data_IF_916984618135
#
_entry.id   IF_916984618135
#
_cell.length_a   1.000
_cell.length_b   1.000
_cell.length_c   1.000
_cell.angle_alpha   90.00
_cell.angle_beta   90.00
_cell.angle_gamma   90.00
#
_symmetry.space_group_name_H-M   'P 1'
#
loop_
_entity.id
_entity.type
_entity.pdbx_description
1 polymer ?
#
# COMPACT_ATOMS: atom_id res chain seq x y z
N UNK A 1 -9.60 11.84 -65.70
CA UNK A 1 -8.66 11.41 -64.30
C UNK A 1 -9.61 12.43 -63.02
N UNK A 2 -10.80 11.70 -62.67
CA UNK A 2 -11.30 12.18 -61.59
C UNK A 2 -11.22 10.69 -60.74
N UNK A 3 -10.60 10.07 -60.15
CA UNK A 3 -10.57 8.88 -59.60
C UNK A 3 -9.48 8.52 -58.47
N UNK A 4 -8.84 9.40 -58.02
CA UNK A 4 -7.40 8.78 -56.88
C UNK A 4 -7.00 9.52 -55.53
N UNK A 5 -7.91 10.97 -55.52
CA UNK A 5 -7.75 11.38 -54.32
C UNK A 5 -8.57 11.53 -53.47
N UNK A 6 -9.57 11.03 -53.58
CA UNK A 6 -10.36 10.90 -52.25
C UNK A 6 -10.78 9.56 -51.49
N UNK A 7 -9.39 8.98 -51.45
CA UNK A 7 -9.12 7.76 -50.20
C UNK A 7 -7.60 8.20 -49.51
N UNK A 8 -7.88 9.48 -49.36
CA UNK A 8 -6.25 9.49 -48.26
C UNK A 8 -7.21 10.41 -47.15
N UNK A 9 -8.56 10.70 -46.86
CA UNK A 9 -8.65 11.94 -46.31
C UNK A 9 -9.99 11.10 -45.20
N UNK A 10 -9.35 9.94 -44.84
CA UNK A 10 -10.50 8.82 -43.63
C UNK A 10 -9.29 8.41 -43.11
N UNK A 11 -8.37 8.36 -42.81
CA UNK A 11 -7.15 8.37 -41.71
C UNK A 11 -6.79 9.17 -40.64
N UNK A 12 -7.13 10.31 -40.53
CA UNK A 12 -6.79 11.47 -39.72
C UNK A 12 -7.42 12.38 -38.40
N UNK A 13 -8.51 11.30 -38.39
CA UNK A 13 -9.18 12.36 -37.15
C UNK A 13 -9.71 11.13 -36.21
N UNK A 14 -8.90 9.99 -35.86
CA UNK A 14 -9.18 9.79 -34.38
C UNK A 14 -7.99 10.59 -33.65
N UNK A 15 -9.30 11.98 -33.46
CA UNK A 15 -8.64 12.64 -32.23
C UNK A 15 -9.13 11.46 -31.05
N UNK A 16 -7.70 11.28 -30.35
CA UNK A 16 -7.30 10.86 -28.80
C UNK A 16 -7.66 11.74 -28.53
N UNK A 17 -9.39 11.55 -27.87
CA UNK A 17 -10.14 12.27 -26.68
C UNK A 17 -9.57 11.66 -25.25
N UNK A 18 -8.09 12.10 -25.25
CA UNK A 18 -7.50 12.21 -23.78
C UNK A 18 -8.15 12.75 -22.56
N UNK A 19 -9.33 11.91 -22.30
CA UNK A 19 -10.08 12.31 -21.09
C UNK A 19 -9.24 12.94 -20.27
N UNK A 20 -9.61 14.14 -19.86
CA UNK A 20 -8.90 14.90 -18.88
C UNK A 20 -9.27 13.92 -17.26
N UNK A 21 -8.03 13.37 -16.97
CA UNK A 21 -7.84 12.30 -15.61
C UNK A 21 -9.07 12.92 -14.61
N UNK A 22 -9.85 12.85 -14.66
CA UNK A 22 -10.84 13.78 -13.51
C UNK A 22 -10.45 14.15 -12.27
N UNK A 23 -10.06 15.36 -12.21
CA UNK A 23 -9.96 16.02 -11.02
C UNK A 23 -10.97 15.19 -10.23
N UNK A 24 -10.90 14.30 -9.34
CA UNK A 24 -11.12 13.52 -7.91
C UNK A 24 -12.30 14.88 -7.47
N UNK A 25 -13.63 15.04 -7.68
CA UNK A 25 -14.04 16.04 -6.90
C UNK A 25 -13.40 16.39 -5.42
N UNK A 26 -13.23 18.21 -5.01
CA UNK A 26 -12.47 18.03 -4.22
C UNK A 26 -14.17 18.27 -2.84
N UNK A 27 -13.51 16.73 -2.37
CA UNK A 27 -14.96 16.79 -0.88
C UNK A 27 -14.42 18.02 0.06
N UNK A 28 -15.28 18.38 0.53
CA UNK A 28 -15.20 19.46 1.86
C UNK A 28 -13.73 19.19 2.74
N UNK A 29 -13.12 19.80 3.17
CA UNK A 29 -12.36 19.23 4.03
C UNK A 29 -12.82 18.52 5.85
N UNK A 30 -14.06 19.38 5.64
CA UNK A 30 -14.96 18.80 6.98
C UNK A 30 -15.19 17.81 6.89
N UNK A 31 -15.93 17.54 5.31
CA UNK A 31 -16.37 15.51 5.27
C UNK A 31 -15.04 14.88 5.04
N UNK A 32 -14.01 15.31 4.80
CA UNK A 32 -13.03 14.05 4.34
C UNK A 32 -12.70 13.62 6.01
N UNK A 33 -12.44 14.65 6.47
CA UNK A 33 -12.00 14.33 8.51
C UNK A 33 -12.71 13.67 8.51
N UNK A 34 -13.93 13.48 8.64
CA UNK A 34 -15.48 12.92 9.40
C UNK A 34 -15.85 11.49 8.43
N UNK A 35 -15.61 11.49 7.38
CA UNK A 35 -15.41 10.26 6.24
C UNK A 35 -14.27 9.34 7.04
N UNK A 36 -12.51 9.80 7.41
CA UNK A 36 -11.64 9.62 7.66
C UNK A 36 -12.12 8.52 9.03
N UNK A 37 -12.68 9.52 10.15
CA UNK A 37 -12.96 8.86 11.30
C UNK A 37 -13.97 7.84 11.59
N UNK A 38 -14.81 7.53 10.16
CA UNK A 38 -15.77 6.80 10.24
C UNK A 38 -14.88 5.46 9.67
N UNK A 39 -14.44 5.65 8.80
CA UNK A 39 -13.49 4.72 8.52
C UNK A 39 -12.84 3.99 9.18
N UNK A 40 -11.96 4.56 10.08
CA UNK A 40 -10.82 4.07 10.24
C UNK A 40 -11.65 3.47 12.05
N UNK A 41 -12.81 4.09 12.57
CA UNK A 41 -13.73 3.31 13.61
C UNK A 41 -14.50 2.37 12.93
N UNK A 42 -14.85 1.79 11.71
CA UNK A 42 -15.25 0.49 10.83
C UNK A 42 -13.94 -0.54 10.97
N UNK A 43 -12.97 -0.27 10.66
CA UNK A 43 -11.77 -0.87 10.52
C UNK A 43 -11.33 -1.33 11.81
N UNK A 44 -11.28 -0.74 12.62
CA UNK A 44 -11.09 -0.67 13.82
C UNK A 44 -12.01 -1.85 14.30
N UNK A 45 -13.44 -1.75 14.59
CA UNK A 45 -14.32 -2.57 14.84
C UNK A 45 -13.92 -4.17 14.46
N UNK A 46 -13.49 -3.83 13.02
CA UNK A 46 -13.53 -5.34 12.14
C UNK A 46 -12.23 -6.19 12.70
N UNK A 47 -11.43 -5.71 12.83
CA UNK A 47 -10.09 -5.83 13.28
C UNK A 47 -10.58 -6.84 14.50
N UNK A 48 -11.17 -5.58 15.75
CA UNK A 48 -11.30 -6.35 17.07
C UNK A 48 -12.27 -7.21 17.63
N UNK A 49 -13.35 -7.23 16.44
CA UNK A 49 -14.61 -8.24 16.41
C UNK A 49 -14.24 -9.58 15.46
N UNK A 50 -12.83 -9.74 14.84
CA UNK A 50 -12.48 -10.43 14.71
C UNK A 50 -11.09 -11.41 15.38
N UNK A 51 -10.54 -10.60 15.60
CA UNK A 51 -9.33 -11.11 16.43
C UNK A 51 -9.88 -11.99 18.25
N UNK A 52 -11.33 -11.23 18.35
CA UNK A 52 -12.13 -11.47 19.82
C UNK A 52 -12.91 -13.23 19.35
N UNK A 53 -13.92 -12.79 17.94
CA UNK A 53 -14.46 -13.61 17.34
C UNK A 53 -13.36 -15.17 17.27
N UNK A 54 -12.41 -14.68 16.68
CA UNK A 54 -11.21 -16.20 16.70
C UNK A 54 -11.00 -16.59 18.19
N UNK A 55 -9.83 -15.58 19.41
CA UNK A 55 -9.58 -16.14 20.26
C UNK A 55 -10.88 -16.81 21.16
N UNK A 56 -12.08 -16.05 20.98
CA UNK A 56 -13.21 -17.10 21.88
C UNK A 56 -13.50 -18.94 20.89
N UNK A 57 -13.33 -18.62 19.68
CA UNK A 57 -13.70 -19.82 18.79
C UNK A 57 -12.53 -20.82 19.16
N UNK A 58 -11.39 -20.68 19.03
CA UNK A 58 -10.00 -21.32 19.51
C UNK A 58 -10.13 -21.72 20.93
N UNK A 59 -10.34 -20.79 21.80
CA UNK A 59 -10.87 -21.19 23.30
C UNK A 59 -11.85 -22.46 23.44
N UNK A 60 -12.64 -22.31 23.08
CA UNK A 60 -13.76 -23.30 22.86
C UNK A 60 -13.53 -24.47 22.33
N UNK A 61 -13.26 -24.39 21.30
CA UNK A 61 -13.19 -25.45 20.88
C UNK A 61 -12.15 -26.43 20.36
N UNK A 62 -10.81 -25.42 20.73
CA UNK A 62 -9.64 -26.12 20.61
C UNK A 62 -8.55 -25.91 21.77
N UNK A 63 -8.66 -25.77 22.42
CA UNK A 63 -8.10 -25.88 23.88
C UNK A 63 -6.79 -26.79 23.98
N UNK A 64 -6.79 -27.93 23.19
CA UNK A 64 -5.95 -28.74 23.65
C UNK A 64 -4.73 -28.65 22.37
N UNK A 65 -5.25 -28.35 21.50
CA UNK A 65 -4.70 -27.82 19.96
C UNK A 65 -3.71 -26.75 19.84
N UNK A 66 -3.42 -26.31 21.23
CA UNK A 66 -2.56 -25.13 20.71
C UNK A 66 -1.35 -25.51 20.73
N UNK A 67 -0.90 -25.17 19.42
CA UNK A 67 0.52 -25.45 19.18
C UNK A 67 1.72 -23.49 18.64
N UNK A 68 2.59 -24.10 18.85
CA UNK A 68 3.53 -22.26 19.38
C UNK A 68 3.42 -21.58 18.43
N UNK A 69 3.63 -22.54 16.75
CA UNK A 69 3.44 -22.31 15.90
C UNK A 69 2.09 -20.85 15.07
N UNK A 70 1.31 -21.55 16.13
CA UNK A 70 -0.36 -20.96 15.55
C UNK A 70 -0.52 -19.42 16.70
N UNK A 71 0.61 -19.73 17.33
CA UNK A 71 0.15 -18.18 18.73
C UNK A 71 1.49 -17.90 18.04
N UNK A 72 2.87 -18.04 17.11
CA UNK A 72 3.37 -16.95 16.99
C UNK A 72 2.87 -16.52 15.28
N UNK A 73 1.77 -17.26 14.89
CA UNK A 73 1.05 -16.80 13.68
C UNK A 73 0.18 -15.64 13.85
N UNK A 74 -0.69 -16.21 14.99
CA UNK A 74 -1.54 -15.08 15.69
C UNK A 74 -1.36 -13.59 16.01
N UNK A 75 0.10 -13.63 16.77
CA UNK A 75 0.63 -12.51 17.24
C UNK A 75 1.32 -11.61 16.01
N UNK A 76 1.97 -12.41 14.74
CA UNK A 76 2.15 -11.56 13.42
C UNK A 76 0.78 -11.11 12.73
N UNK A 77 -0.47 -11.45 12.80
CA UNK A 77 -1.89 -10.83 12.47
C UNK A 77 -2.17 -9.88 13.54
N UNK A 78 -1.87 -10.42 15.08
CA UNK A 78 -2.03 -8.77 15.50
C UNK A 78 -1.24 -7.86 15.45
N UNK A 79 0.20 -7.97 15.12
CA UNK A 79 0.92 -6.97 14.58
C UNK A 79 0.81 -6.05 13.13
N UNK A 80 0.18 -7.17 12.42
CA UNK A 80 -0.42 -6.52 10.99
C UNK A 80 -1.55 -5.54 11.44
N UNK A 81 -2.84 -6.29 11.80
CA UNK A 81 -3.61 -5.12 12.24
C UNK A 81 -3.56 -4.20 13.01
N UNK A 82 -2.68 -4.44 14.05
CA UNK A 82 -2.19 -2.92 14.72
C UNK A 82 -1.31 -2.13 13.55
N UNK A 83 -0.58 -2.43 13.10
CA UNK A 83 0.75 -1.74 12.17
C UNK A 83 -0.35 -1.25 11.26
N UNK A 84 -1.08 -1.74 10.22
CA UNK A 84 -1.56 -1.14 9.20
C UNK A 84 -2.86 -0.48 9.83
N UNK A 85 -3.50 -0.38 10.65
CA UNK A 85 -4.57 0.63 11.92
C UNK A 85 -3.71 1.73 12.15
N UNK A 86 -2.70 1.74 12.80
CA UNK A 86 -1.53 2.98 13.03
C UNK A 86 -0.86 3.50 12.43
N UNK A 87 -0.95 2.64 10.69
CA UNK A 87 -0.62 3.83 9.37
C UNK A 87 -1.76 4.58 8.87
N UNK A 88 -3.16 3.82 9.19
CA UNK A 88 -4.44 4.35 8.81
C UNK A 88 -4.45 5.79 9.38
N UNK A 89 -4.70 5.60 10.87
CA UNK A 89 -4.95 6.76 11.97
C UNK A 89 -4.08 7.59 11.66
N UNK A 90 -2.23 7.18 11.38
CA UNK A 90 -1.33 8.50 10.92
C UNK A 90 -1.67 9.72 9.68
N UNK A 91 -2.31 8.68 8.61
CA UNK A 91 -2.53 9.19 7.48
C UNK A 91 -4.01 10.08 7.45
N UNK A 92 -4.98 9.42 8.24
CA UNK A 92 -6.39 10.41 7.93
C UNK A 92 -6.00 11.27 9.47
N UNK A 93 -5.12 11.07 10.26
CA UNK A 93 -5.42 11.83 11.05
C UNK A 93 -5.37 13.76 10.84
N UNK A 94 -6.60 14.12 11.04
CA UNK A 94 -6.69 16.24 11.17
C UNK A 94 -5.97 16.55 11.77
N UNK A 95 -5.53 17.88 11.63
CA UNK A 95 -4.72 18.98 12.21
C UNK A 95 -6.34 20.37 12.65
N UNK A 96 -5.94 20.54 14.39
CA UNK A 96 -6.72 21.47 14.11
C UNK A 96 -6.76 22.39 14.75
N UNK A 97 -7.11 23.69 15.26
CA UNK A 97 -6.49 25.00 15.75
C UNK A 97 -6.60 24.66 17.28
N UNK A 98 -6.01 25.34 18.16
CA UNK A 98 -6.56 25.73 19.47
C UNK A 98 -7.65 25.55 20.23
N UNK A 99 -8.67 26.68 19.19
CA UNK A 99 -10.50 26.81 18.72
C UNK A 99 -10.91 26.21 18.53
N UNK A 100 -10.55 24.27 17.75
CA UNK A 100 -11.26 23.60 17.16
C UNK A 100 -11.74 23.53 15.82
N UNK A 101 -11.04 24.67 15.32
CA UNK A 101 -11.22 24.78 13.84
C UNK A 101 -10.90 23.68 12.79
N UNK A 102 -10.85 22.80 12.28
CA UNK A 102 -10.09 22.48 11.04
C UNK A 102 -9.36 23.07 10.58
N UNK A 103 -7.80 22.45 10.40
CA UNK A 103 -6.74 22.73 9.54
C UNK A 103 -6.35 22.52 8.96
N UNK A 104 -6.39 20.94 8.62
CA UNK A 104 -6.04 20.55 7.75
C UNK A 104 -6.68 18.56 8.00
N UNK A 105 -7.60 18.40 6.90
CA UNK A 105 -8.33 17.08 6.96
C UNK A 105 -7.60 15.77 7.34
N UNK A 106 -6.45 16.29 6.89
CA UNK A 106 -5.65 14.37 6.19
C UNK A 106 -5.26 14.15 4.91
N UNK A 107 -4.64 12.72 4.93
CA UNK A 107 -4.84 12.41 3.65
C UNK A 107 -6.07 11.52 3.35
N UNK A 108 -7.38 11.91 2.72
CA UNK A 108 -8.39 11.15 2.14
C UNK A 108 -8.24 9.76 2.24
N UNK A 109 -8.72 8.75 3.17
CA UNK A 109 -8.32 7.42 3.59
C UNK A 109 -9.24 6.34 2.16
N UNK A 110 -10.55 7.19 1.41
CA UNK A 110 -11.32 6.38 0.72
C UNK A 110 -10.84 7.25 -0.67
N UNK A 111 -9.77 8.11 -1.07
CA UNK A 111 -8.84 7.88 -2.49
C UNK A 111 -8.71 6.07 -3.11
N UNK A 112 -9.26 6.39 -4.39
CA UNK A 112 -9.44 5.05 -4.73
C UNK A 112 -7.78 4.51 -5.36
N UNK A 113 -6.52 5.43 -5.12
CA UNK A 113 -5.42 5.29 -5.57
C UNK A 113 -4.49 5.64 -4.63
N UNK A 114 -4.65 5.30 -3.35
CA UNK A 114 -4.16 5.59 -2.24
C UNK A 114 -3.37 4.64 -1.57
N UNK A 115 -2.22 4.65 -0.62
CA UNK A 115 -1.63 4.06 0.18
C UNK A 115 -2.07 3.14 1.31
N UNK A 116 -3.55 4.32 1.57
CA UNK A 116 -4.86 3.62 2.45
C UNK A 116 -5.33 2.20 1.90
N UNK A 117 -5.43 2.19 0.67
CA UNK A 117 -6.00 1.26 0.23
C UNK A 117 -5.27 -0.18 0.33
N UNK A 118 -4.07 0.02 0.18
CA UNK A 118 -3.28 -1.37 0.77
C UNK A 118 -3.51 -1.87 1.63
N UNK A 119 -3.41 -0.37 2.85
CA UNK A 119 -3.65 -0.57 4.52
C UNK A 119 -5.15 -1.42 4.74
N UNK A 120 -6.10 -0.84 4.56
CA UNK A 120 -7.19 -2.18 4.25
C UNK A 120 -7.43 -3.04 3.59
N UNK A 121 -6.50 -3.29 2.24
CA UNK A 121 -6.90 -4.71 1.96
C UNK A 121 -5.95 -5.59 3.22
N UNK A 122 -4.64 -5.59 3.32
CA UNK A 122 -4.09 -5.72 4.77
C UNK A 122 -4.88 -6.49 5.94
N UNK A 123 -5.52 -5.20 6.15
CA UNK A 123 -6.46 -5.89 7.53
C UNK A 123 -7.58 -6.59 6.80
N UNK A 124 -8.41 -6.47 5.59
CA UNK A 124 -9.68 -7.30 5.22
C UNK A 124 -9.20 -8.72 4.96
N UNK A 125 -8.04 -8.79 4.32
CA UNK A 125 -7.55 -10.08 4.27
C UNK A 125 -6.87 -10.80 5.06
N UNK A 126 -6.32 -10.23 6.49
CA UNK A 126 -5.65 -10.86 7.55
C UNK A 126 -6.97 -11.64 8.11
N UNK A 127 -8.00 -10.69 8.35
CA UNK A 127 -9.27 -10.60 9.41
C UNK A 127 -9.93 -12.15 7.91
N UNK A 128 -9.93 -12.40 6.94
CA UNK A 128 -10.65 -13.84 5.75
C UNK A 128 -9.59 -14.80 6.31
N UNK A 129 -8.43 -14.43 6.38
CA UNK A 129 -7.69 -15.51 6.80
C UNK A 129 -7.54 -16.47 8.29
N UNK A 130 -8.09 -15.04 9.40
CA UNK A 130 -8.41 -15.56 10.70
C UNK A 130 -9.72 -16.47 10.15
N UNK A 131 -10.43 -16.03 9.92
CA UNK A 131 -12.24 -16.65 10.02
C UNK A 131 -11.73 -18.23 9.28
N UNK A 132 -11.07 -18.26 8.32
CA UNK A 132 -10.73 -19.33 7.58
C UNK A 132 -9.69 -20.43 7.84
N UNK A 133 -8.76 -20.01 8.65
CA UNK A 133 -8.14 -20.27 9.90
C UNK A 133 -9.09 -21.50 11.04
N UNK A 134 -9.79 -20.69 11.60
CA UNK A 134 -10.95 -21.45 12.27
C UNK A 134 -11.27 -22.24 11.87
N UNK A 135 -11.66 -23.32 10.50
CA UNK A 135 -12.03 -23.96 9.40
C UNK A 135 -10.61 -25.32 9.32
N UNK A 136 -9.61 -24.99 9.05
CA UNK A 136 -8.53 -24.97 8.83
C UNK A 136 -7.00 -24.30 9.18
N UNK A 137 -6.46 -25.15 10.26
CA UNK A 137 -5.07 -24.22 10.49
C UNK A 137 -4.27 -23.85 9.28
N UNK A 138 -4.26 -24.61 8.34
CA UNK A 138 -3.73 -24.45 7.15
C UNK A 138 -3.24 -23.38 6.58
N UNK A 139 -4.67 -22.48 6.11
CA UNK A 139 -5.27 -21.16 6.31
C UNK A 139 -4.15 -19.88 7.14
N UNK A 140 -3.40 -20.31 7.85
CA UNK A 140 -2.54 -19.45 8.32
C UNK A 140 -1.27 -19.20 7.76
N UNK A 141 -1.13 -20.27 6.46
CA UNK A 141 0.12 -20.30 5.77
C UNK A 141 -0.03 -19.18 4.57
N UNK A 142 -1.35 -18.84 4.52
CA UNK A 142 -1.76 -17.42 3.54
C UNK A 142 -1.26 -16.47 3.92
N UNK A 143 -1.00 -16.35 5.60
CA UNK A 143 -0.68 -15.06 6.22
C UNK A 143 0.73 -14.92 5.70
N UNK A 144 1.64 -15.77 5.48
CA UNK A 144 3.16 -15.35 4.89
C UNK A 144 3.14 -14.36 3.39
N UNK A 145 2.35 -14.72 2.69
CA UNK A 145 2.03 -14.29 1.72
C UNK A 145 1.98 -12.48 1.61
N UNK A 146 1.91 -11.94 2.39
CA UNK A 146 1.87 -10.29 2.77
C UNK A 146 3.82 -10.54 2.82
N UNK A 147 4.48 -11.02 4.09
CA UNK A 147 5.53 -10.56 4.40
C UNK A 147 6.43 -10.90 2.74
N UNK A 148 5.93 -12.21 2.02
CA UNK A 148 6.93 -12.95 0.80
C UNK A 148 6.19 -11.95 -0.34
N UNK A 149 5.69 -10.80 -0.31
CA UNK A 149 5.08 -9.70 -1.32
C UNK A 149 5.97 -8.55 -0.79
N UNK A 150 6.31 -7.98 0.19
CA UNK A 150 6.84 -7.13 1.08
C UNK A 150 8.62 -7.59 0.26
N UNK A 151 8.94 -8.29 0.94
CA UNK A 151 10.16 -9.16 0.52
C UNK A 151 10.59 -9.03 -0.57
N UNK A 152 9.78 -9.98 -1.37
CA UNK A 152 9.73 -9.63 -3.35
C UNK A 152 9.86 -8.07 -3.49
N UNK A 153 8.98 -7.07 -3.26
CA UNK A 153 9.42 -5.76 -3.42
C UNK A 153 10.86 -4.48 -3.09
N UNK A 154 10.70 -5.26 -1.59
CA UNK A 154 12.50 -4.86 -1.30
C UNK A 154 13.56 -5.61 -2.35
N UNK A 155 13.17 -6.81 -2.35
CA UNK A 155 14.02 -7.57 -3.35
C UNK A 155 14.69 -6.89 -4.34
N UNK A 156 13.56 -6.48 -5.21
CA UNK A 156 13.35 -5.98 -6.45
C UNK A 156 13.95 -4.30 -6.68
N UNK A 157 13.58 -3.76 -5.97
CA UNK A 157 13.66 -2.21 -5.90
C UNK A 157 14.44 -1.89 -4.82
N UNK A 158 15.56 -2.67 -4.20
CA UNK A 158 16.76 -2.00 -3.44
C UNK A 158 17.61 -3.01 -3.36
N UNK A 159 17.79 -4.46 -3.20
CA UNK A 159 18.66 -5.50 -3.15
C UNK A 159 19.31 -5.03 -4.47
N UNK A 160 17.89 -6.00 -5.80
CA UNK A 160 19.08 -6.35 -6.90
C UNK A 160 19.29 -5.48 -7.52
N UNK A 161 18.91 -3.81 -7.87
CA UNK A 161 19.60 -3.44 -8.27
C UNK A 161 21.06 -2.69 -7.62
N UNK A 162 21.23 -3.00 -6.09
CA UNK A 162 22.57 -2.94 -5.67
C UNK A 162 23.28 -3.70 -5.87
N UNK A 163 22.84 -5.10 -5.68
CA UNK A 163 23.81 -6.27 -5.81
C UNK A 163 24.36 -6.12 -7.10
N UNK A 164 23.47 -6.12 -8.62
CA UNK A 164 23.34 -6.45 -9.71
C UNK A 164 23.68 -4.99 -10.77
N UNK A 165 24.49 -3.44 -9.70
CA UNK A 165 24.32 -2.40 -10.24
C UNK A 165 25.68 -2.57 -11.33
N UNK A 166 25.28 -2.34 -12.61
CA UNK A 166 27.01 -2.47 -13.60
C UNK A 166 27.80 -1.53 -13.35
N UNK A 167 29.08 -2.25 -12.93
CA UNK A 167 29.99 -1.22 -12.43
C UNK A 167 29.83 0.08 -13.02
N UNK A 168 30.31 1.05 -12.34
CA UNK A 168 30.09 2.06 -13.15
C UNK A 168 31.00 2.37 -14.58
N UNK A 169 30.42 2.29 -15.48
CA UNK A 169 31.61 2.45 -17.19
C UNK A 169 32.31 3.41 -16.60
N UNK A 170 33.28 3.42 -16.38
CA UNK A 170 34.34 4.35 -16.42
C UNK A 170 34.42 4.91 -17.96
N UNK A 171 33.81 6.31 -17.78
CA UNK A 171 33.89 7.35 -18.89
C UNK A 171 34.90 7.84 -18.37
N UNK A 172 36.04 7.24 -19.53
CA UNK A 172 37.51 7.59 -19.54
C UNK A 172 37.62 9.16 -19.61
N UNK A 173 36.75 9.90 -20.40
CA UNK A 173 36.41 11.57 -20.22
C UNK A 173 36.18 11.65 -18.68
N UNK A 174 35.31 11.76 -18.20
CA UNK A 174 35.59 11.89 -16.45
C UNK A 174 36.87 11.33 -15.49
N UNK A 175 37.38 10.41 -16.24
CA UNK A 175 38.66 10.07 -15.30
C UNK A 175 39.76 10.96 -15.70
N UNK A 176 39.87 11.18 -17.52
CA UNK A 176 40.74 12.00 -17.21
C UNK A 176 40.66 13.51 -16.80
N UNK A 177 39.26 13.88 -16.51
CA UNK A 177 39.17 15.10 -16.31
C UNK A 177 39.42 15.25 -14.51
N UNK A 178 39.22 14.00 -13.90
CA UNK A 178 39.69 14.24 -13.01
C UNK A 178 41.13 14.26 -12.74
N UNK A 179 42.18 13.40 -13.45
CA UNK A 179 43.15 13.50 -13.10
C UNK A 179 43.75 14.64 -13.59
N UNK A 180 43.71 15.47 -14.95
CA UNK A 180 44.35 16.55 -14.90
C UNK A 180 44.02 17.71 -13.83
N UNK A 181 43.02 17.49 -12.89
CA UNK A 181 42.24 18.68 -12.31
C UNK A 181 43.72 17.56 -10.79
N UNK A 182 43.46 17.07 -10.75
CA UNK A 182 44.64 16.07 -9.20
C UNK A 182 45.90 16.69 -9.69
N UNK A 183 46.52 16.88 -10.70
CA UNK A 183 47.33 16.86 -11.47
C UNK A 183 48.11 18.29 -11.40
N UNK A 184 46.94 19.57 -11.32
CA UNK A 184 47.25 20.74 -11.10
C UNK A 184 47.12 20.93 -9.29
N UNK A 185 46.86 20.18 -8.53
CA UNK A 185 46.53 20.12 -7.32
C UNK A 185 47.92 20.00 -6.30
N UNK A 186 48.82 19.46 -7.27
CA UNK A 186 50.14 18.67 -6.80
C UNK A 186 51.42 20.02 -7.35
#
# INVERSE_FOLDING_TARGET
MITLQNVTRIGSDDEEKKQPKGKQGTKGAKQIAEENKSTLSFYRNISFGVNALYVVLQYILFWESFTALYIFLFLLALCAHFGCYQFLAYMGKGRYTTDGHLIDPGIDLNMESGMAEHAKDVILFTSIVQGLSIISNYFWLLLLVIPGRAFYMLWVNILAPWIFAPAPEVDEKKLKKRERKAARRQ
#
